data_IF_915056123645
#
_entry.id   IF_915056123645
#
_cell.length_a   1.000
_cell.length_b   1.000
_cell.length_c   1.000
_cell.angle_alpha   90.00
_cell.angle_beta   90.00
_cell.angle_gamma   90.00
#
_symmetry.space_group_name_H-M   'P 1'
#
loop_
_entity.id
_entity.type
_entity.pdbx_description
1 polymer ?
2 non-polymer ?
#
# COMPACT_ATOMS: atom_id res chain seq x y z
N UNK A 1 20.51 -4.31 11.60
CA UNK A 1 19.52 -4.92 10.74
C UNK A 1 18.16 -4.97 11.42
N UNK A 2 17.41 -3.88 11.33
CA UNK A 2 16.08 -3.80 11.94
C UNK A 2 15.13 -2.98 11.08
N UNK A 3 14.09 -3.62 10.59
CA UNK A 3 13.10 -2.93 9.75
C UNK A 3 13.78 -2.21 8.60
N UNK A 4 14.49 -2.95 7.76
CA UNK A 4 15.19 -2.37 6.62
C UNK A 4 14.25 -2.19 5.44
N UNK A 5 13.15 -1.48 5.66
CA UNK A 5 12.18 -1.25 4.60
C UNK A 5 11.00 -2.19 4.67
N UNK A 6 9.85 -1.75 4.16
CA UNK A 6 8.64 -2.56 4.18
C UNK A 6 8.35 -3.12 2.79
N UNK A 7 7.92 -4.37 2.74
CA UNK A 7 7.61 -5.03 1.49
C UNK A 7 6.13 -4.84 1.12
N UNK A 8 5.87 -4.58 -0.15
CA UNK A 8 4.50 -4.37 -0.62
C UNK A 8 3.60 -5.53 -0.19
N UNK A 9 2.33 -5.21 0.05
CA UNK A 9 1.37 -6.22 0.47
C UNK A 9 0.53 -6.70 -0.72
N UNK A 10 1.00 -6.41 -1.92
CA UNK A 10 0.28 -6.81 -3.13
C UNK A 10 1.23 -7.48 -4.12
N UNK A 11 2.44 -6.94 -4.23
CA UNK A 11 3.44 -7.49 -5.15
C UNK A 11 4.65 -8.01 -4.37
N UNK A 12 4.75 -7.62 -3.10
CA UNK A 12 5.85 -8.06 -2.25
C UNK A 12 7.18 -7.54 -2.80
N UNK A 13 7.35 -6.22 -2.76
CA UNK A 13 8.58 -5.60 -3.25
C UNK A 13 9.29 -4.83 -2.14
N UNK A 14 10.49 -5.27 -1.80
CA UNK A 14 11.27 -4.62 -0.75
C UNK A 14 11.63 -3.19 -1.14
N UNK A 15 10.97 -2.23 -0.48
CA UNK A 15 11.22 -0.82 -0.75
C UNK A 15 11.76 -0.11 0.49
N UNK A 16 12.46 1.00 0.28
CA UNK A 16 13.03 1.77 1.38
C UNK A 16 12.01 2.75 1.94
N UNK A 17 11.24 3.36 1.06
CA UNK A 17 10.22 4.32 1.47
C UNK A 17 8.81 3.76 1.26
N UNK A 18 8.34 2.97 2.24
CA UNK A 18 7.01 2.36 2.18
C UNK A 18 5.89 3.39 2.34
N UNK A 19 4.92 3.34 1.42
CA UNK A 19 3.80 4.26 1.46
C UNK A 19 2.71 3.76 2.40
N UNK A 20 2.57 4.41 3.56
CA UNK A 20 1.56 4.03 4.53
C UNK A 20 0.21 4.63 4.19
N UNK A 21 -0.79 3.78 4.01
CA UNK A 21 -2.13 4.22 3.68
C UNK A 21 -2.92 4.58 4.94
N UNK A 22 -3.53 5.75 4.95
CA UNK A 22 -4.30 6.21 6.08
C UNK A 22 -5.78 5.85 5.91
N UNK A 23 -6.05 4.88 5.05
CA UNK A 23 -7.42 4.44 4.80
C UNK A 23 -7.59 2.98 5.17
N UNK A 24 -6.66 2.14 4.72
CA UNK A 24 -6.71 0.71 5.00
C UNK A 24 -5.66 0.33 6.04
N UNK A 25 -4.70 1.21 6.26
CA UNK A 25 -3.64 0.96 7.23
C UNK A 25 -2.73 -0.17 6.77
N UNK A 26 -2.10 0.01 5.61
CA UNK A 26 -1.21 -1.00 5.05
C UNK A 26 -0.07 -0.35 4.29
N UNK A 27 1.06 -1.06 4.20
CA UNK A 27 2.23 -0.55 3.49
C UNK A 27 2.30 -1.12 2.08
N UNK A 28 2.72 -0.28 1.13
CA UNK A 28 2.82 -0.71 -0.26
C UNK A 28 3.93 0.06 -0.98
N UNK A 29 4.71 -0.64 -1.79
CA UNK A 29 5.80 -0.02 -2.53
C UNK A 29 5.32 1.21 -3.28
N UNK A 30 6.26 2.10 -3.60
CA UNK A 30 5.92 3.33 -4.31
C UNK A 30 5.14 3.03 -5.58
N UNK A 31 5.47 1.92 -6.23
CA UNK A 31 4.79 1.52 -7.46
C UNK A 31 3.31 1.29 -7.21
N UNK A 32 2.97 0.89 -5.99
CA UNK A 32 1.59 0.64 -5.62
C UNK A 32 1.13 1.59 -4.51
N UNK A 33 1.83 2.72 -4.38
CA UNK A 33 1.50 3.71 -3.37
C UNK A 33 0.05 4.15 -3.50
N UNK A 34 -0.42 4.27 -4.74
CA UNK A 34 -1.80 4.69 -4.99
C UNK A 34 -2.79 3.82 -4.23
N UNK A 35 -4.04 4.25 -4.19
CA UNK A 35 -5.09 3.50 -3.48
C UNK A 35 -5.51 2.29 -4.30
N UNK A 36 -6.02 2.52 -5.49
CA UNK A 36 -6.47 1.44 -6.36
C UNK A 36 -5.34 0.43 -6.58
N UNK A 37 -4.11 0.91 -6.53
CA UNK A 37 -2.95 0.04 -6.73
C UNK A 37 -3.04 -1.20 -5.85
N UNK A 38 -3.23 -0.99 -4.55
CA UNK A 38 -3.33 -2.08 -3.60
C UNK A 38 -4.79 -2.43 -3.32
N UNK A 39 -5.67 -2.05 -4.24
CA UNK A 39 -7.10 -2.31 -4.10
C UNK A 39 -7.61 -1.88 -2.73
N UNK A 40 -7.39 -0.60 -2.40
CA UNK A 40 -7.82 -0.07 -1.12
C UNK A 40 -9.29 -0.35 -0.88
N UNK A 41 -9.59 -0.96 0.27
CA UNK A 41 -10.96 -1.30 0.63
C UNK A 41 -11.86 -0.07 0.53
N UNK A 42 -11.31 1.08 0.88
CA UNK A 42 -12.07 2.34 0.83
C UNK A 42 -12.56 2.61 -0.59
N UNK A 43 -11.70 2.37 -1.57
CA UNK A 43 -12.05 2.60 -2.96
C UNK A 43 -13.17 1.68 -3.40
N UNK A 44 -13.10 0.42 -2.99
CA UNK A 44 -14.12 -0.57 -3.33
C UNK A 44 -15.43 -0.29 -2.60
N UNK A 45 -15.31 0.18 -1.36
CA UNK A 45 -16.48 0.49 -0.56
C UNK A 45 -17.37 1.52 -1.26
N UNK A 46 -16.73 2.47 -1.94
CA UNK A 46 -17.46 3.52 -2.65
C UNK A 46 -17.02 3.58 -4.12
N UNK A 47 -17.61 2.72 -4.94
CA UNK A 47 -17.28 2.67 -6.36
C UNK A 47 -18.52 2.94 -7.22
N UNK A 48 -18.69 4.19 -7.64
CA UNK A 48 -19.82 4.56 -8.47
C UNK A 48 -19.37 5.34 -9.70
N UNK A 49 -20.09 5.16 -10.80
CA UNK A 49 -19.77 5.85 -12.04
C UNK A 49 -18.37 5.51 -12.51
X LIG B 1 4.15 -3.21 -4.99
X LIG C 1 -5.33 1.80 1.30
#
# INVERSE_FOLDING_TARGET
MLDVGKHCAYCRQLDFLPFHCSFCNEDFCSNHRLKEDHHCRWLLEHEEV
ZN ZN
ZN ZN
#
